data_IF_796740012587
#
_entry.id   IF_796740012587
#
_cell.length_a   1.000
_cell.length_b   1.000
_cell.length_c   1.000
_cell.angle_alpha   90.00
_cell.angle_beta   90.00
_cell.angle_gamma   90.00
#
_symmetry.space_group_name_H-M   'P 1'
#
loop_
_entity.id
_entity.type
_entity.pdbx_description
1 polymer ?
#
# COMPACT_ATOMS: atom_id res chain seq x y z
N UNK A 1 -17.21 -12.23 10.33
CA UNK A 1 -16.24 -13.55 9.06
C UNK A 1 -15.86 -14.42 9.32
N UNK A 2 -16.36 -15.15 8.91
CA UNK A 2 -16.45 -17.23 9.08
C UNK A 2 -15.26 -17.87 8.43
N UNK A 3 -14.20 -16.13 7.45
CA UNK A 3 -13.72 -16.41 6.09
C UNK A 3 -12.75 -15.30 6.19
N UNK A 4 -10.82 -15.72 6.07
CA UNK A 4 -10.38 -14.27 5.31
C UNK A 4 -9.88 -14.81 4.25
N UNK A 5 -10.22 -13.98 2.89
CA UNK A 5 -9.53 -13.92 1.74
C UNK A 5 -8.41 -12.65 1.61
N UNK A 6 -7.36 -13.92 1.64
CA UNK A 6 -5.65 -12.76 1.84
C UNK A 6 -5.63 -12.95 -0.16
N UNK A 7 -4.97 -11.85 -0.58
CA UNK A 7 -4.92 -11.16 -1.59
C UNK A 7 -3.60 -10.62 -2.23
N UNK A 8 -2.41 -10.91 -2.68
CA UNK A 8 -1.22 -10.38 -2.93
C UNK A 8 -1.39 -9.38 -3.77
N UNK A 9 -0.60 -8.07 -3.78
CA UNK A 9 -1.18 -7.41 -4.78
C UNK A 9 0.34 -6.53 -5.53
N UNK A 10 1.30 -7.12 -6.28
CA UNK A 10 2.08 -6.20 -6.32
C UNK A 10 2.74 -6.66 -8.17
N UNK A 11 3.45 -6.33 -8.56
CA UNK A 11 4.01 -5.92 -9.60
C UNK A 11 4.54 -6.89 -10.62
N UNK A 12 4.90 -7.93 -9.84
CA UNK A 12 5.24 -9.56 -10.57
C UNK A 12 4.17 -10.64 -10.47
N UNK A 13 3.29 -9.89 -10.38
CA UNK A 13 1.79 -10.83 -10.59
C UNK A 13 1.38 -10.84 -11.94
N UNK A 14 0.48 -11.93 -12.67
CA UNK A 14 -0.10 -11.75 -13.93
C UNK A 14 -1.42 -11.02 -13.71
N UNK A 15 -1.84 -10.61 -14.80
CA UNK A 15 -2.84 -9.73 -15.21
C UNK A 15 -3.92 -10.43 -14.20
N UNK A 16 -4.21 -11.77 -14.47
CA UNK A 16 -5.75 -12.00 -13.81
C UNK A 16 -5.19 -12.11 -12.39
N UNK A 17 -4.21 -12.34 -11.75
CA UNK A 17 -4.20 -12.66 -10.08
C UNK A 17 -4.18 -11.34 -9.64
N UNK A 18 -3.72 -10.18 -10.67
CA UNK A 18 -4.10 -8.59 -10.07
C UNK A 18 -5.54 -8.16 -9.57
N UNK A 19 -6.56 -8.80 -10.85
CA UNK A 19 -7.68 -8.65 -11.07
C UNK A 19 -8.45 -9.41 -9.70
N UNK A 20 -7.95 -10.53 -9.83
CA UNK A 20 -8.40 -10.66 -8.28
C UNK A 20 -8.67 -10.25 -7.18
N UNK A 21 -7.69 -8.80 -6.92
CA UNK A 21 -7.73 -8.14 -6.20
C UNK A 21 -9.20 -7.13 -5.57
N UNK A 22 -9.40 -6.47 -7.21
CA UNK A 22 -10.42 -5.98 -7.52
C UNK A 22 -12.10 -6.75 -7.37
N UNK A 23 -11.92 -8.28 -7.36
CA UNK A 23 -13.94 -8.29 -7.09
C UNK A 23 -13.46 -8.89 -5.77
N UNK A 24 -15.05 -8.37 -5.55
CA UNK A 24 -15.62 -8.59 -4.30
C UNK A 24 -15.46 -10.05 -3.78
N UNK A 25 -15.25 -9.88 -1.88
CA UNK A 25 -15.44 -11.24 -1.52
C UNK A 25 -16.89 -11.98 -1.40
N UNK A 26 -17.05 -13.20 -1.73
CA UNK A 26 -18.13 -14.10 -0.88
C UNK A 26 -18.71 -13.39 0.07
N UNK A 27 -19.74 -13.87 0.44
CA UNK A 27 -20.80 -12.79 1.40
C UNK A 27 -20.40 -13.86 2.86
N UNK A 28 -19.83 -12.79 3.41
CA UNK A 28 -19.48 -13.39 4.68
C UNK A 28 -17.69 -13.61 5.18
N UNK A 29 -17.32 -13.39 4.06
CA UNK A 29 -15.60 -13.23 4.14
C UNK A 29 -15.21 -12.18 4.14
N UNK A 30 -14.21 -11.63 4.65
CA UNK A 30 -13.47 -10.64 4.50
C UNK A 30 -12.24 -10.68 3.84
N UNK A 31 -12.11 -9.73 2.84
CA UNK A 31 -11.04 -9.43 1.72
C UNK A 31 -9.82 -8.44 2.89
N UNK A 32 -8.70 -9.30 2.82
CA UNK A 32 -7.47 -8.87 3.12
C UNK A 32 -6.72 -8.06 1.68
N UNK A 33 -5.80 -7.10 1.37
CA UNK A 33 -5.02 -7.36 0.08
C UNK A 33 -3.63 -6.81 0.80
N UNK A 34 -2.72 -7.87 0.42
CA UNK A 34 -1.23 -7.07 0.88
C UNK A 34 -0.51 -6.81 -0.47
N UNK A 35 -0.32 -5.39 -0.37
CA UNK A 35 0.13 -4.88 -1.61
C UNK A 35 0.98 -3.62 -1.34
N UNK A 36 1.89 -3.66 -2.48
CA UNK A 36 3.34 -2.60 -2.40
C UNK A 36 2.63 -0.87 -2.65
N UNK A 37 3.51 -0.47 -2.69
CA UNK A 37 3.18 1.16 -3.48
C UNK A 37 2.46 1.04 -4.61
N UNK A 38 2.21 -0.44 -5.51
CA UNK A 38 1.25 -0.12 -6.74
C UNK A 38 -0.33 0.58 -6.12
N UNK A 39 -0.46 0.18 -4.91
CA UNK A 39 -2.22 0.04 -4.43
C UNK A 39 -2.33 1.62 -3.96
N UNK A 40 -0.79 2.17 -3.52
CA UNK A 40 -0.74 3.57 -3.69
C UNK A 40 -1.30 4.83 -4.80
N UNK A 41 -1.60 4.83 -5.82
CA UNK A 41 -1.25 5.15 -6.97
C UNK A 41 -3.19 4.93 -7.68
N UNK A 42 -3.26 5.44 -8.71
CA UNK A 42 -4.55 5.03 -9.59
C UNK A 42 -5.57 3.87 -10.08
N UNK A 43 -5.65 2.90 -8.73
CA UNK A 43 -6.28 1.72 -8.74
C UNK A 43 -7.03 1.68 -7.53
N UNK A 44 -8.70 1.69 -7.95
CA UNK A 44 -9.52 1.88 -7.44
C UNK A 44 -10.38 0.57 -6.79
N UNK A 45 -9.51 -0.09 -5.47
CA UNK A 45 -9.94 -1.10 -4.72
C UNK A 45 -11.42 -0.77 -3.96
N UNK A 46 -12.15 -1.28 -4.17
CA UNK A 46 -13.57 -0.71 -3.79
C UNK A 46 -13.91 -1.32 -2.22
N UNK A 47 -14.64 -0.85 -1.10
CA UNK A 47 -14.87 -1.83 -0.18
C UNK A 47 -13.69 -1.40 0.99
N UNK A 48 -12.61 -0.93 0.81
CA UNK A 48 -11.51 -0.89 1.70
C UNK A 48 -11.91 0.31 2.82
N UNK A 49 -12.00 -0.24 3.97
CA UNK A 49 -12.55 0.32 5.53
C UNK A 49 -11.46 0.17 6.09
N UNK A 50 -10.36 -0.37 6.28
CA UNK A 50 -9.16 -0.46 6.99
C UNK A 50 -7.77 -0.71 6.19
N UNK A 51 -6.69 0.46 6.60
CA UNK A 51 -5.39 0.77 5.91
C UNK A 51 -4.65 0.74 7.31
N UNK A 52 -3.46 -0.48 7.00
CA UNK A 52 -2.16 -0.77 7.72
C UNK A 52 -1.16 -0.64 7.04
N UNK A 53 -0.23 1.01 7.22
CA UNK A 53 0.77 1.25 6.80
C UNK A 53 2.20 1.13 7.31
N UNK A 54 2.89 -0.04 7.02
CA UNK A 54 4.22 0.02 7.83
C UNK A 54 4.93 1.20 7.67
N UNK A 55 4.81 2.49 6.65
CA UNK A 55 5.80 3.16 6.59
C UNK A 55 7.18 3.16 5.64
N UNK A 56 7.12 2.28 4.75
CA UNK A 56 8.11 1.74 3.87
C UNK A 56 7.60 1.52 2.33
N UNK A 57 8.57 2.01 1.15
CA UNK A 57 8.43 0.99 0.24
C UNK A 57 9.95 0.94 -0.72
N UNK A 58 9.72 -0.06 -1.55
CA UNK A 58 10.73 -0.74 -2.20
C UNK A 58 11.19 0.62 -3.21
N UNK A 59 12.01 1.25 -3.54
CA UNK A 59 12.32 1.88 -4.57
C UNK A 59 13.51 1.58 -5.14
N UNK A 60 13.74 1.92 -6.04
CA UNK A 60 15.08 1.62 -7.11
C UNK A 60 15.62 3.05 -7.33
N UNK A 61 16.99 3.04 -6.58
CA UNK A 61 17.97 3.64 -6.54
C UNK A 61 19.40 3.35 -7.64
N UNK A 62 19.54 4.59 -8.75
CA UNK A 62 20.49 4.21 -9.19
C UNK A 62 22.05 4.63 -8.54
N UNK A 63 23.08 3.53 -8.50
CA UNK A 63 24.70 4.58 -8.13
C UNK A 63 25.00 4.70 -9.13
N UNK A 64 25.42 5.90 -9.46
CA UNK A 64 25.87 6.67 -10.59
C UNK A 64 27.49 6.18 -10.68
N UNK A 65 28.54 5.68 -9.18
CA UNK A 65 29.50 5.52 -8.97
C UNK A 65 29.65 4.01 -9.74
N UNK A 66 28.57 3.51 -8.95
CA UNK A 66 28.60 2.07 -9.35
C UNK A 66 28.78 1.45 -10.67
N UNK A 67 27.32 2.09 -11.26
CA UNK A 67 26.74 1.95 -12.77
C UNK A 67 25.65 1.14 -12.58
N UNK A 68 25.14 0.83 -11.21
CA UNK A 68 24.18 0.06 -11.23
C UNK A 68 23.04 0.77 -10.40
N UNK A 69 21.41 0.00 -10.43
CA UNK A 69 20.41 -0.17 -10.08
C UNK A 69 20.34 -1.29 -9.00
N UNK A 70 19.74 -0.63 -7.71
CA UNK A 70 19.41 -1.33 -6.28
C UNK A 70 17.89 -1.07 -5.89
N UNK A 71 17.18 -1.73 -5.92
CA UNK A 71 15.73 -2.17 -4.79
C UNK A 71 16.62 -1.57 -3.66
N UNK A 72 15.79 -0.99 -2.72
CA UNK A 72 16.54 -0.56 -1.53
C UNK A 72 15.02 -0.30 -0.59
N UNK A 73 14.86 -0.98 0.64
CA UNK A 73 13.62 -0.72 1.46
C UNK A 73 14.28 1.10 1.83
N UNK A 74 13.07 1.80 1.89
CA UNK A 74 12.81 3.11 2.76
C UNK A 74 12.10 3.61 3.23
N UNK A 75 11.74 4.78 4.27
CA UNK A 75 10.90 5.57 4.60
C UNK A 75 10.00 6.12 3.44
N UNK A 76 8.68 6.15 3.88
CA UNK A 76 7.85 7.10 2.44
C UNK A 76 7.65 8.51 3.28
N UNK A 77 7.06 9.28 2.32
CA UNK A 77 6.96 10.33 2.80
C UNK A 77 5.64 10.85 3.09
N UNK A 78 5.37 11.63 4.06
CA UNK A 78 4.33 12.31 4.27
C UNK A 78 2.96 12.06 3.15
N UNK A 79 3.52 12.92 2.48
CA UNK A 79 2.31 12.60 1.01
C UNK A 79 2.36 11.40 0.65
N UNK A 80 2.85 10.48 0.56
CA UNK A 80 2.78 8.76 0.42
C UNK A 80 1.57 8.51 1.55
N UNK A 81 2.26 8.49 2.82
CA UNK A 81 1.11 8.15 4.01
C UNK A 81 -0.12 8.70 3.84
N UNK A 82 -0.73 10.14 3.39
CA UNK A 82 -1.41 10.51 3.33
C UNK A 82 -2.35 10.16 2.09
N UNK A 83 -1.70 9.97 0.88
CA UNK A 83 -2.19 8.73 0.05
C UNK A 83 -2.65 7.62 0.31
N UNK A 84 -1.92 6.81 0.81
CA UNK A 84 -2.32 5.29 1.51
C UNK A 84 -3.47 5.48 2.51
N UNK A 85 -3.53 6.74 3.84
CA UNK A 85 -4.80 6.77 4.26
C UNK A 85 -5.96 6.84 3.71
N UNK A 86 -5.68 8.08 2.34
CA UNK A 86 -6.76 7.81 1.64
C UNK A 86 -7.49 7.00 0.99
N UNK A 87 -6.68 5.58 0.85
CA UNK A 87 -7.37 4.25 0.76
C UNK A 87 -9.01 4.06 1.56
N UNK A 88 -8.35 4.26 2.72
CA UNK A 88 -9.47 4.09 3.77
C UNK A 88 -10.99 5.74 3.54
N UNK A 89 -11.74 4.97 3.68
CA UNK A 89 -13.15 6.27 3.49
C UNK A 89 -13.33 6.79 2.25
N UNK A 90 -13.07 6.01 1.31
CA UNK A 90 -14.32 6.08 0.00
C UNK A 90 -15.21 5.94 -0.09
N UNK A 91 -16.40 4.58 0.38
CA UNK A 91 -17.25 4.40 0.20
C UNK A 91 -17.66 4.44 1.28
N UNK A 92 -17.48 4.45 2.55
CA UNK A 92 -17.99 4.59 4.42
C UNK A 92 -16.73 4.95 5.08
N UNK A 93 -16.89 5.32 6.07
CA UNK A 93 -15.75 5.77 7.12
C UNK A 93 -14.81 4.87 7.28
N UNK A 94 -13.56 5.12 7.02
CA UNK A 94 -12.44 4.58 7.33
C UNK A 94 -11.37 4.62 8.25
N UNK A 95 -10.71 3.99 8.73
CA UNK A 95 -9.71 3.90 9.67
C UNK A 95 -8.15 3.46 9.01
N UNK A 96 -7.03 4.55 9.15
CA UNK A 96 -5.42 4.24 8.43
C UNK A 96 -4.58 3.72 9.80
N UNK A 97 -3.94 2.87 10.07
CA UNK A 97 -3.63 2.59 11.13
C UNK A 97 -1.71 2.47 11.05
N UNK A 98 -1.49 3.53 11.24
CA UNK A 98 0.15 3.93 10.91
C UNK A 98 1.36 2.96 12.04
N UNK A 99 2.47 1.82 11.47
CA UNK A 99 3.20 0.91 12.30
C UNK A 99 4.43 1.93 12.76
N UNK A 100 3.99 3.35 12.76
CA UNK A 100 5.41 4.32 13.21
C UNK A 100 4.60 5.19 14.16
N UNK A 101 5.46 5.90 14.86
CA UNK A 101 5.54 6.85 16.06
C UNK A 101 4.80 8.23 15.05
N UNK A 102 4.32 9.09 15.78
CA UNK A 102 4.49 10.05 15.64
C UNK A 102 5.52 11.33 15.10
N UNK A 103 6.74 10.70 16.13
CA UNK A 103 7.77 11.55 15.68
C UNK A 103 8.57 10.97 14.69
N UNK A 104 8.32 9.68 14.65
CA UNK A 104 8.88 9.42 13.11
C UNK A 104 8.02 9.64 11.85
N UNK A 105 6.97 9.79 12.16
CA UNK A 105 5.97 10.37 10.93
C UNK A 105 6.46 11.83 10.80
N UNK A 106 6.71 13.11 11.37
CA UNK A 106 7.11 14.46 11.72
C UNK A 106 8.29 14.28 10.82
N UNK A 107 9.20 13.25 11.20
CA UNK A 107 11.23 13.13 10.45
C UNK A 107 10.67 12.77 9.16
N UNK A 108 9.60 12.48 8.93
CA UNK A 108 9.88 11.77 7.25
C UNK A 108 9.81 13.22 6.18
N UNK A 109 10.46 12.89 5.33
CA UNK A 109 10.57 13.28 4.19
C UNK A 109 8.94 14.17 3.56
N UNK A 110 8.65 15.89 3.10
CA UNK A 110 7.30 16.15 2.82
C UNK A 110 6.66 15.13 1.73
N UNK A 111 7.55 15.33 0.75
CA UNK A 111 7.35 14.69 -0.66
C UNK A 111 8.50 13.54 -1.42
N UNK A 112 8.45 12.37 -1.64
CA UNK A 112 9.37 11.88 -2.39
C UNK A 112 9.94 12.37 -3.57
N UNK A 113 11.69 12.47 -3.30
CA UNK A 113 11.96 13.22 -4.47
C UNK A 113 11.77 12.35 -6.25
#
# INVERSE_FOLDING_TARGET
>A
PTELLVLPLHGGLSRDEQLAAFEPPAPGARKVVLATNMAETSITLDGIVYVVDCGFVKQQIFDAQAGTEALVVAPISRAAAKQRAGRAGRTRAGVCLHLYTQRTHAAMRAATA
#
